data_IF_797546891523
#
_entry.id   IF_797546891523
#
_cell.length_a   1.000
_cell.length_b   1.000
_cell.length_c   1.000
_cell.angle_alpha   90.00
_cell.angle_beta   90.00
_cell.angle_gamma   90.00
#
_symmetry.space_group_name_H-M   'P 1'
#
loop_
_entity.id
_entity.type
_entity.pdbx_description
1 polymer ?
#
# COMPACT_ATOMS: atom_id res chain seq x y z
N UNK A 1 43.22 -0.28 2.64
CA UNK A 1 42.90 -0.27 1.74
C UNK A 1 41.71 -1.04 1.16
N UNK A 2 42.44 -2.35 0.92
CA UNK A 2 42.09 -3.47 0.50
C UNK A 2 40.58 -4.18 0.71
N UNK A 3 40.09 -4.03 1.96
CA UNK A 3 39.06 -4.06 3.12
C UNK A 3 38.08 -2.95 3.06
N UNK A 4 38.68 -1.22 2.85
CA UNK A 4 37.79 -0.70 2.40
C UNK A 4 37.14 -0.65 0.94
N UNK A 5 37.89 -0.54 0.09
CA UNK A 5 37.54 -0.71 -1.26
C UNK A 5 36.36 -2.13 -1.29
N UNK A 6 36.51 -3.09 -0.90
CA UNK A 6 35.21 -4.45 -0.50
C UNK A 6 34.05 -3.62 0.43
N UNK A 7 34.33 -2.99 1.52
CA UNK A 7 33.28 -2.08 1.38
C UNK A 7 32.64 -0.96 1.13
N UNK A 8 33.30 -0.54 0.32
CA UNK A 8 32.79 0.59 -0.55
C UNK A 8 31.52 -0.23 -1.70
N UNK A 9 32.59 -1.39 -2.35
CA UNK A 9 31.47 -1.68 -3.33
C UNK A 9 30.75 -2.56 -2.84
N UNK A 10 30.20 -3.48 -1.75
CA UNK A 10 29.35 -4.14 -0.82
C UNK A 10 28.48 -2.58 -0.50
N UNK A 11 28.77 -1.69 -0.23
CA UNK A 11 27.87 -0.51 0.60
C UNK A 11 26.99 -0.13 -0.74
N UNK A 12 27.88 -0.23 -2.22
CA UNK A 12 26.71 0.26 -3.38
C UNK A 12 26.28 -1.19 -3.91
N UNK A 13 26.06 -2.02 -3.47
CA UNK A 13 25.05 -3.19 -3.36
C UNK A 13 23.94 -2.83 -2.81
N UNK A 14 24.25 -2.64 -1.36
CA UNK A 14 22.66 -2.60 -0.58
C UNK A 14 22.13 -1.89 -1.01
N UNK A 15 21.39 -1.96 -2.25
CA UNK A 15 20.27 -1.50 -3.26
C UNK A 15 19.63 0.13 -2.65
N UNK A 16 19.42 1.19 -3.18
CA UNK A 16 18.26 2.13 -2.59
C UNK A 16 17.35 1.76 -2.78
N UNK A 17 16.45 1.01 -1.27
CA UNK A 17 15.33 0.53 -0.91
C UNK A 17 14.27 2.12 -1.71
N UNK A 18 14.01 2.12 -2.99
CA UNK A 18 13.10 3.43 -3.37
C UNK A 18 11.60 3.35 -3.08
N UNK A 19 11.33 4.16 -1.93
CA UNK A 19 9.82 3.93 -1.25
C UNK A 19 9.18 5.30 -2.10
N UNK A 20 8.46 4.81 -2.98
CA UNK A 20 7.12 5.66 -4.16
C UNK A 20 7.10 6.89 -2.92
N UNK A 21 6.60 7.69 -2.62
CA UNK A 21 5.75 9.26 -2.30
C UNK A 21 4.72 9.08 -3.01
N UNK A 22 2.97 8.86 -2.01
CA UNK A 22 1.65 8.36 -2.84
C UNK A 22 1.28 10.15 -2.30
N UNK A 23 0.75 11.21 -2.94
CA UNK A 23 -0.23 12.15 -2.24
C UNK A 23 -1.88 11.73 -2.17
N UNK A 24 -2.34 11.76 -0.88
CA UNK A 24 -3.85 11.84 -0.86
C UNK A 24 -4.24 13.22 -0.19
N UNK A 25 -5.56 12.97 -0.79
CA UNK A 25 -6.05 14.17 -0.71
C UNK A 25 -7.62 13.86 -0.20
N UNK A 26 -7.80 14.33 1.06
CA UNK A 26 -8.99 13.58 1.85
C UNK A 26 -10.17 15.06 2.26
N UNK A 27 -10.80 15.22 1.82
CA UNK A 27 -12.07 16.05 2.15
C UNK A 27 -12.70 15.18 2.74
N UNK A 28 -13.28 15.84 4.47
CA UNK A 28 -14.04 15.67 5.66
C UNK A 28 -14.95 17.40 6.15
N UNK A 29 -15.33 17.08 7.51
CA UNK A 29 -15.79 18.00 7.79
C UNK A 29 -14.65 19.01 8.79
N UNK A 30 -14.50 20.08 8.68
CA UNK A 30 -13.56 21.01 9.89
C UNK A 30 -12.99 20.39 10.68
N UNK A 31 -11.68 20.95 11.28
CA UNK A 31 -11.51 20.64 12.64
C UNK A 31 -11.49 18.90 13.25
N UNK A 32 -11.34 17.74 12.45
CA UNK A 32 -12.28 16.37 12.46
C UNK A 32 -10.13 15.92 11.95
N UNK A 33 -9.93 14.86 13.23
CA UNK A 33 -8.26 13.78 13.02
C UNK A 33 -8.68 12.96 12.06
N UNK A 34 -7.92 12.58 11.23
CA UNK A 34 -8.08 11.55 10.41
C UNK A 34 -6.57 10.73 10.32
N UNK A 35 -6.55 9.47 10.85
CA UNK A 35 -5.53 8.62 10.69
C UNK A 35 -5.41 8.03 9.44
N UNK A 36 -4.86 7.72 8.41
CA UNK A 36 -4.62 7.16 7.46
C UNK A 36 -3.45 6.11 7.26
N UNK A 37 -4.05 4.54 7.06
CA UNK A 37 -2.98 3.79 7.24
C UNK A 37 -3.12 2.99 5.19
N UNK A 38 -1.42 3.10 4.76
CA UNK A 38 -1.31 2.34 3.69
C UNK A 38 -1.31 1.26 3.95
N UNK A 39 -2.33 -0.05 3.44
CA UNK A 39 -1.80 -1.27 3.40
C UNK A 39 -1.27 -1.85 2.42
N UNK A 40 -0.60 -3.46 2.43
CA UNK A 40 -0.27 -3.81 1.55
C UNK A 40 -1.70 -4.38 0.79
N UNK A 41 -2.13 -4.59 -0.67
CA UNK A 41 -2.67 -4.87 -1.05
C UNK A 41 -2.78 -6.47 -2.09
N UNK A 42 -1.70 -6.99 -2.07
CA UNK A 42 -1.17 -8.20 -2.30
C UNK A 42 -1.31 -8.57 -0.68
N UNK A 43 -0.89 -8.48 0.28
CA UNK A 43 -0.66 -9.04 1.74
C UNK A 43 -1.78 -8.90 3.07
N UNK A 44 -2.33 -10.12 3.43
CA UNK A 44 -3.10 -9.92 4.26
C UNK A 44 -2.94 -9.26 5.75
N UNK A 45 -2.70 -8.04 5.69
CA UNK A 45 -2.41 -7.16 7.04
C UNK A 45 -1.25 -6.56 7.17
N UNK A 46 -0.36 -6.08 6.32
CA UNK A 46 1.00 -5.53 5.92
C UNK A 46 0.48 -3.95 6.01
N UNK A 47 0.98 -3.44 7.22
CA UNK A 47 0.88 -1.58 7.03
C UNK A 47 1.99 -2.07 6.58
N UNK A 48 2.15 -0.50 5.30
CA UNK A 48 3.29 -0.17 4.58
C UNK A 48 3.86 1.06 5.50
N UNK A 49 2.86 2.06 5.84
CA UNK A 49 2.73 3.16 6.17
C UNK A 49 1.35 4.11 7.09
N UNK A 50 1.54 4.98 8.14
CA UNK A 50 0.59 5.39 8.27
C UNK A 50 0.63 6.77 9.28
N UNK A 51 -0.09 7.74 8.64
CA UNK A 51 0.15 9.25 9.25
C UNK A 51 -1.51 10.03 9.99
N UNK A 52 -1.12 10.34 10.64
CA UNK A 52 -1.93 11.51 11.44
C UNK A 52 -2.25 12.63 10.96
N UNK A 53 -3.18 13.12 10.77
CA UNK A 53 -3.34 14.84 9.79
C UNK A 53 -4.50 14.89 10.68
N UNK A 54 -4.63 16.69 10.74
CA UNK A 54 -5.99 17.16 10.91
C UNK A 54 -6.47 18.01 9.90
N UNK A 55 -7.67 17.47 9.54
CA UNK A 55 -8.51 19.17 8.66
C UNK A 55 -8.04 19.81 8.70
N UNK A 56 -8.44 21.05 7.92
CA UNK A 56 -8.57 22.31 7.70
C UNK A 56 -9.63 22.96 8.02
N UNK A 57 -10.03 24.48 7.73
CA UNK A 57 -11.34 25.53 8.54
C UNK A 57 -11.82 24.72 7.09
N UNK A 58 -11.59 24.27 5.64
CA UNK A 58 -12.40 23.95 5.15
C UNK A 58 -12.80 22.59 5.04
N UNK A 59 -12.41 21.49 5.16
CA UNK A 59 -12.51 19.87 5.71
C UNK A 59 -11.66 19.07 4.71
N UNK A 60 -10.01 20.12 4.47
CA UNK A 60 -9.67 19.57 3.59
C UNK A 60 -8.40 18.92 4.16
N UNK A 61 -7.89 17.69 4.00
CA UNK A 61 -6.52 16.67 4.52
C UNK A 61 -5.92 16.56 3.37
N UNK A 62 -4.23 17.09 3.23
CA UNK A 62 -3.43 16.45 2.13
C UNK A 62 -2.28 15.78 2.62
N UNK A 63 -2.52 14.50 2.37
CA UNK A 63 -0.41 13.78 3.01
C UNK A 63 -0.01 12.91 2.57
N UNK A 64 1.08 13.17 2.38
CA UNK A 64 1.67 11.58 2.28
C UNK A 64 2.33 10.56 2.59
N UNK A 65 2.07 9.55 1.87
CA UNK A 65 2.31 8.17 2.52
C UNK A 65 3.57 7.10 1.27
N UNK A 66 4.37 6.65 2.18
CA UNK A 66 5.66 5.80 1.64
C UNK A 66 5.07 4.59 1.27
N UNK A 67 4.97 4.23 -0.03
CA UNK A 67 4.85 2.63 -0.28
C UNK A 67 5.83 2.22 -1.46
N UNK A 68 5.82 1.01 -1.33
CA UNK A 68 6.98 0.35 -2.44
C UNK A 68 6.13 -0.80 -3.30
N UNK A 69 4.68 -0.58 -2.56
CA UNK A 69 3.62 -1.80 -3.98
C UNK A 69 3.22 -1.04 -4.82
N UNK A 70 2.71 -1.48 -6.10
CA UNK A 70 2.55 -0.64 -6.80
C UNK A 70 0.75 -0.34 -7.04
N UNK A 71 0.01 -1.25 -5.78
CA UNK A 71 -1.20 -1.32 -5.42
C UNK A 71 -1.44 -0.92 -3.83
N UNK A 72 -2.09 -0.39 -3.20
CA UNK A 72 -2.37 -0.10 -2.04
C UNK A 72 -3.51 -0.36 -1.61
N UNK A 73 -3.92 -0.39 -0.63
CA UNK A 73 -5.41 -0.91 0.48
C UNK A 73 -5.05 0.69 1.17
N UNK A 74 -6.47 1.78 1.85
CA UNK A 74 -6.28 2.60 2.81
C UNK A 74 -7.32 2.47 3.62
N UNK A 75 -6.70 2.23 4.47
CA UNK A 75 -7.40 2.38 5.79
C UNK A 75 -7.29 3.95 6.23
N UNK A 76 -9.18 4.76 6.62
CA UNK A 76 -8.72 5.65 6.94
C UNK A 76 -10.10 6.01 8.09
N UNK A 77 -9.49 6.01 9.48
CA UNK A 77 -9.97 6.55 10.80
C UNK A 77 -10.52 7.81 11.03
N UNK A 78 -11.54 8.45 11.11
CA UNK A 78 -12.21 9.22 11.58
C UNK A 78 -12.20 9.90 12.71
N UNK A 79 -12.00 10.86 13.63
CA UNK A 79 -12.01 11.05 14.83
C UNK A 79 -12.51 12.14 15.42
N UNK A 80 -13.08 12.49 16.12
CA UNK A 80 -13.20 13.97 16.78
C UNK A 80 -13.12 14.33 18.35
N UNK A 81 -11.86 14.96 18.75
CA UNK A 81 -11.90 14.94 20.23
C UNK A 81 -11.43 13.54 21.01
N UNK A 82 -10.62 12.97 19.72
CA UNK A 82 -10.43 11.56 20.68
C UNK A 82 -10.70 10.24 20.62
N UNK A 83 -12.40 10.96 19.98
CA UNK A 83 -13.73 9.58 19.75
C UNK A 83 -13.48 9.35 18.15
N UNK A 84 -13.08 8.05 17.95
CA UNK A 84 -13.27 7.39 16.82
C UNK A 84 -15.05 7.33 16.42
N UNK A 85 -15.12 7.84 15.43
CA UNK A 85 -16.04 8.06 14.36
C UNK A 85 -16.62 7.28 13.75
N UNK A 86 -15.81 6.70 12.33
CA UNK A 86 -15.89 5.84 11.19
C UNK A 86 -14.79 5.27 11.02
N UNK A 87 -14.66 4.44 10.18
CA UNK A 87 -13.34 3.64 9.72
C UNK A 87 -13.94 2.88 8.31
N UNK A 88 -13.20 3.36 7.41
CA UNK A 88 -13.33 3.13 6.27
C UNK A 88 -11.91 2.26 5.07
N UNK A 89 -12.32 1.36 4.70
CA UNK A 89 -11.37 1.05 4.34
C UNK A 89 -11.69 1.11 2.54
N UNK A 90 -9.91 1.56 1.59
CA UNK A 90 -10.61 1.66 0.47
C UNK A 90 -9.72 0.61 0.06
N UNK A 91 -9.85 -0.27 -1.16
CA UNK A 91 -8.95 -1.39 -1.96
C UNK A 91 -8.95 -0.76 -3.06
N UNK A 92 -7.46 -1.52 -4.12
CA UNK A 92 -7.12 -1.47 -5.00
C UNK A 92 -6.67 -0.32 -5.66
N UNK A 93 -6.19 0.63 -5.13
CA UNK A 93 -5.56 2.37 -5.26
C UNK A 93 -3.88 2.32 -6.00
N UNK A 94 -3.95 2.77 -7.31
CA UNK A 94 -2.71 2.92 -7.85
C UNK A 94 -2.01 3.53 -7.00
N UNK A 95 -1.02 3.36 -6.63
CA UNK A 95 0.41 4.27 -6.29
C UNK A 95 0.51 5.68 -7.36
N UNK A 96 1.07 5.27 -8.27
CA UNK A 96 1.00 6.03 -9.40
C UNK A 96 0.02 7.20 -9.99
N UNK A 97 -1.18 7.45 -9.35
CA UNK A 97 -2.08 7.86 -9.50
C UNK A 97 -2.04 8.86 -8.03
N UNK A 98 -2.64 10.45 -8.21
CA UNK A 98 -3.21 10.92 -6.82
C UNK A 98 -4.07 10.61 -6.75
N UNK A 99 -4.84 10.16 -5.17
CA UNK A 99 -5.59 9.66 -4.68
C UNK A 99 -6.73 10.83 -4.09
N UNK A 100 -7.87 11.04 -4.03
CA UNK A 100 -8.91 12.14 -3.68
C UNK A 100 -9.96 11.36 -2.42
N UNK A 101 -10.31 11.53 -1.51
CA UNK A 101 -11.65 10.87 -0.84
C UNK A 101 -12.46 11.77 -0.44
N UNK A 102 -13.55 11.28 -0.43
CA UNK A 102 -14.75 12.13 0.71
C UNK A 102 -15.26 11.24 2.21
N UNK A 103 -14.52 11.86 2.42
CA UNK A 103 -14.90 11.21 4.09
C UNK A 103 -16.20 12.09 4.86
N UNK A 104 -17.60 11.74 5.50
CA UNK A 104 -18.47 12.28 6.33
C UNK A 104 -18.71 11.63 7.30
N UNK A 105 -18.81 11.88 8.58
CA UNK A 105 -19.69 11.41 9.12
C UNK A 105 -21.34 11.06 8.97
N UNK A 106 -21.43 9.28 9.22
CA UNK A 106 -22.53 8.88 8.12
C UNK A 106 -21.98 8.17 6.90
N UNK A 107 -20.87 8.40 6.40
CA UNK A 107 -20.32 7.13 5.65
C UNK A 107 -19.06 7.77 4.64
N UNK A 108 -18.90 6.60 3.03
CA UNK A 108 -18.19 7.43 2.51
C UNK A 108 -19.12 7.75 1.47
N UNK A 109 -18.89 8.89 0.68
CA UNK A 109 -19.78 9.58 -0.47
C UNK A 109 -19.57 9.39 -1.40
N UNK A 110 -17.75 8.66 -2.05
CA UNK A 110 -17.68 8.26 -3.38
C UNK A 110 -16.39 9.09 -3.72
N UNK A 111 -15.96 8.57 -4.90
CA UNK A 111 -14.80 9.34 -5.07
C UNK A 111 -14.81 10.73 -6.04
N UNK A 112 -14.30 11.66 -5.80
CA UNK A 112 -14.07 12.62 -6.52
C UNK A 112 -13.80 12.32 -7.77
N UNK A 113 -12.68 11.46 -8.31
CA UNK A 113 -12.84 11.20 -10.06
C UNK A 113 -13.77 10.44 -10.20
N UNK A 114 -14.85 9.91 -9.77
CA UNK A 114 -15.94 9.18 -10.32
C UNK A 114 -16.91 9.83 -10.73
N UNK A 115 -17.13 11.03 -10.57
CA UNK A 115 -18.09 11.95 -10.88
C UNK A 115 -18.20 12.99 -11.34
N UNK A 116 -17.90 13.32 -12.58
CA UNK A 116 -17.70 14.18 -13.50
C UNK A 116 -18.28 15.41 -12.88
N UNK A 117 -19.27 15.08 -12.38
CA UNK A 117 -20.78 16.43 -12.23
C UNK A 117 -19.65 17.50 -10.79
N UNK A 118 -19.09 17.27 -10.04
CA UNK A 118 -18.32 17.70 -9.59
C UNK A 118 -17.13 18.59 -9.89
N UNK A 119 -16.74 18.54 -11.34
CA UNK A 119 -15.24 18.94 -11.74
C UNK A 119 -16.29 20.15 -12.73
N UNK A 120 -17.18 20.26 -12.72
CA UNK A 120 -17.35 21.70 -13.59
C UNK A 120 -18.11 22.68 -12.27
N UNK A 121 -17.72 23.08 -11.65
CA UNK A 121 -17.69 24.77 -11.02
C UNK A 121 -16.19 25.31 -10.04
N UNK A 122 -15.53 25.62 -11.85
CA UNK A 122 -14.22 25.90 -11.46
C UNK A 122 -14.47 27.65 -12.71
N UNK A 123 -15.24 28.35 -12.35
CA UNK A 123 -15.41 29.53 -13.33
C UNK A 123 -15.00 30.40 -12.35
N UNK A 124 -13.46 30.92 -12.77
CA UNK A 124 -12.63 32.55 -12.90
C UNK A 124 -14.16 33.86 -12.38
N UNK A 125 -14.22 34.07 -11.24
CA UNK A 125 -14.42 35.33 -10.80
C UNK A 125 -13.64 36.41 -9.95
N UNK A 126 -12.84 37.02 -11.07
CA UNK A 126 -12.25 38.14 -10.23
C UNK A 126 -12.98 39.61 -10.63
N UNK A 127 -13.60 40.15 -9.11
CA UNK A 127 -14.04 41.70 -8.73
C UNK A 127 -14.47 42.21 -9.47
N UNK A 128 -16.12 42.32 -9.61
CA UNK A 128 -16.16 43.66 -10.00
C UNK A 128 -17.46 44.14 -9.64
N UNK A 129 -18.25 45.23 -9.30
CA UNK A 129 -19.26 46.18 -8.52
C UNK A 129 -20.38 45.99 -8.99
N UNK A 130 -21.53 46.45 -7.92
CA UNK A 130 -22.68 47.00 -7.67
C UNK A 130 -23.68 46.27 -9.04
N UNK A 131 -25.55 45.92 -9.13
CA UNK A 131 -25.87 46.74 -8.65
C UNK A 131 -27.43 45.61 -8.53
N UNK A 132 -28.48 46.64 -8.00
CA UNK A 132 -29.92 45.48 -7.90
C UNK A 132 -30.30 44.59 -9.18
N UNK A 133 -30.97 44.19 -9.05
CA UNK A 133 -32.50 43.59 -8.82
C UNK A 133 -32.85 41.97 -9.10
N UNK A 134 -34.31 42.20 -8.13
CA UNK A 134 -35.57 41.24 -7.82
C UNK A 134 -35.67 40.45 -9.20
N UNK A 135 -36.07 39.14 -9.34
CA UNK A 135 -37.42 38.32 -9.57
C UNK A 135 -37.18 37.12 -9.91
N UNK A 136 -37.69 36.35 -9.37
CA UNK A 136 -38.38 34.73 -9.48
C UNK A 136 -39.57 34.74 -10.14
N UNK A 137 -40.17 33.60 -10.84
CA UNK A 137 -39.87 32.15 -11.69
C UNK A 137 -40.56 32.66 -12.88
N UNK A 138 -40.47 31.48 -14.00
CA UNK A 138 -41.73 31.29 -14.79
C UNK A 138 -41.37 29.55 -15.29
N UNK A 139 -41.74 28.58 -15.18
CA UNK A 139 -42.06 27.38 -16.26
C UNK A 139 -42.44 27.77 -17.31
N UNK A 140 -42.09 26.40 -18.19
CA UNK A 140 -43.07 26.22 -18.81
C UNK A 140 -42.67 25.46 -20.52
N UNK A 141 -42.85 24.40 -20.80
CA UNK A 141 -43.14 23.56 -22.01
C UNK A 141 -41.91 23.40 -23.20
N UNK A 142 -41.75 22.71 -23.70
CA UNK A 142 -42.94 21.47 -24.75
C UNK A 142 -41.86 20.68 -25.22
N UNK A 143 -42.46 19.55 -25.53
CA UNK A 143 -42.33 18.11 -26.41
C UNK A 143 -42.39 18.37 -28.12
N UNK A 144 -41.75 17.18 -28.65
CA UNK A 144 -42.27 16.79 -30.22
C UNK A 144 -41.00 17.69 -30.76
N UNK A 145 -40.49 17.29 -31.86
CA UNK A 145 -40.93 15.94 -32.63
C UNK A 145 -39.50 15.62 -33.48
N UNK A 146 -39.29 14.36 -34.16
CA UNK A 146 -38.92 13.29 -35.27
C UNK A 146 -38.41 14.00 -36.65
N UNK A 147 -37.03 13.74 -37.26
CA UNK A 147 -37.29 13.58 -38.66
C UNK A 147 -35.50 12.85 -38.92
N UNK A 148 -36.02 11.95 -39.15
CA UNK A 148 -34.43 10.85 -40.37
C UNK A 148 -34.32 11.53 -41.07
N UNK A 149 -32.94 12.21 -41.66
CA UNK A 149 -32.92 11.74 -43.19
C UNK A 149 -31.01 11.14 -43.43
N UNK A 150 -31.13 10.13 -44.06
CA UNK A 150 -30.24 9.38 -44.84
C UNK A 150 -28.98 9.85 -45.17
N UNK A 151 -27.46 10.27 -45.21
CA UNK A 151 -27.00 10.52 -46.68
C UNK A 151 -25.52 9.20 -46.38
N UNK A 152 -25.62 8.14 -47.16
CA UNK A 152 -24.66 7.49 -47.71
C UNK A 152 -23.19 8.12 -48.16
N UNK A 153 -22.50 7.81 -47.53
CA UNK A 153 -21.30 7.48 -48.38
C UNK A 153 -20.04 6.72 -48.27
N UNK A 154 -19.49 5.60 -48.99
CA UNK A 154 -19.12 4.74 -48.98
C UNK A 154 -17.45 4.94 -48.65
N UNK A 155 -16.79 4.01 -48.05
CA UNK A 155 -15.25 3.75 -48.20
C UNK A 155 -14.33 2.55 -47.59
N UNK A 156 -14.99 1.18 -48.43
CA UNK A 156 -14.39 0.09 -48.09
C UNK A 156 -12.57 0.24 -47.87
N UNK A 157 -12.36 -0.24 -46.83
CA UNK A 157 -11.02 -0.95 -46.74
C UNK A 157 -10.57 -1.92 -45.48
N UNK A 158 -10.88 -3.14 -45.73
CA UNK A 158 -10.77 -4.45 -44.98
C UNK A 158 -9.50 -4.56 -44.42
N UNK A 159 -9.02 -4.15 -43.50
CA UNK A 159 -7.65 -5.20 -43.16
C UNK A 159 -7.75 -5.75 -41.41
N UNK A 160 -8.77 -6.84 -41.68
CA UNK A 160 -8.32 -7.85 -40.56
C UNK A 160 -6.88 -8.15 -39.56
N UNK A 161 -6.33 -7.12 -38.98
CA UNK A 161 -5.24 -7.43 -38.37
C UNK A 161 -5.10 -8.35 -37.09
N UNK A 162 -4.74 -9.62 -37.47
CA UNK A 162 -4.65 -11.22 -37.33
C UNK A 162 -3.60 -10.93 -35.83
N UNK A 163 -3.86 -11.73 -34.45
CA UNK A 163 -3.16 -11.91 -33.47
C UNK A 163 -1.99 -12.06 -33.74
N UNK A 164 -0.74 -11.49 -34.53
CA UNK A 164 0.35 -12.04 -34.45
C UNK A 164 1.74 -11.05 -33.85
N UNK A 165 2.39 -11.96 -32.86
CA UNK A 165 3.60 -11.51 -31.98
C UNK A 165 4.71 -10.72 -33.27
N UNK A 166 4.34 -10.03 -33.33
CA UNK A 166 5.38 -8.81 -34.56
C UNK A 166 6.24 -8.45 -33.29
N UNK A 167 7.53 -9.47 -33.10
CA UNK A 167 8.92 -9.51 -33.09
C UNK A 167 9.59 -8.99 -34.16
N UNK A 168 9.74 -7.38 -34.19
CA UNK A 168 10.49 -7.27 -34.96
C UNK A 168 10.60 -4.99 -34.40
N UNK A 169 11.26 -4.57 -33.78
CA UNK A 169 11.56 -3.25 -33.03
C UNK A 169 13.15 -3.40 -31.96
N UNK A 170 13.52 -4.63 -31.67
CA UNK A 170 14.85 -5.10 -30.44
C UNK A 170 16.06 -4.40 -31.32
N UNK A 171 16.00 -4.39 -32.81
CA UNK A 171 17.55 -3.98 -33.21
C UNK A 171 18.15 -2.67 -32.90
N UNK A 172 17.07 -1.55 -32.86
CA UNK A 172 17.65 0.03 -32.79
C UNK A 172 17.89 0.40 -31.78
N UNK A 173 16.98 -0.46 -30.80
CA UNK A 173 17.02 0.02 -29.12
C UNK A 173 18.32 -0.38 -28.47
N UNK A 174 18.75 -1.08 -28.91
CA UNK A 174 20.40 -1.76 -28.49
C UNK A 174 21.06 -1.10 -29.23
N UNK A 175 21.29 -0.61 -30.06
CA UNK A 175 22.28 -0.13 -30.53
C UNK A 175 23.10 1.87 -29.62
N UNK A 176 21.99 2.03 -29.09
CA UNK A 176 22.32 3.61 -28.68
C UNK A 176 22.38 3.47 -27.00
N UNK A 177 21.96 2.18 -25.95
CA UNK A 177 22.27 2.29 -25.07
C UNK A 177 23.21 0.65 -24.67
N UNK A 178 23.65 -0.01 -25.51
CA UNK A 178 24.46 -0.96 -25.37
C UNK A 178 25.36 -0.88 -24.58
N UNK A 179 26.05 0.46 -24.79
CA UNK A 179 27.41 0.66 -23.99
C UNK A 179 27.19 0.65 -22.29
N UNK A 180 26.26 1.20 -21.90
CA UNK A 180 25.77 1.37 -20.78
C UNK A 180 25.58 -0.25 -19.97
N UNK A 181 25.38 -1.73 -20.57
CA UNK A 181 25.47 -2.89 -19.99
C UNK A 181 26.88 -3.41 -20.10
N UNK A 182 27.73 -2.90 -21.11
CA UNK A 182 28.83 -3.27 -21.22
C UNK A 182 29.62 -2.36 -20.59
N UNK A 183 29.37 -1.52 -20.04
CA UNK A 183 30.28 -0.76 -19.21
C UNK A 183 30.41 -1.25 -17.31
N UNK A 184 29.12 -1.89 -17.52
CA UNK A 184 28.75 -2.56 -16.32
C UNK A 184 29.74 -3.38 -16.13
N UNK A 185 29.48 -4.55 -17.16
CA UNK A 185 30.33 -5.48 -17.45
C UNK A 185 31.74 -5.44 -17.19
N UNK A 186 32.39 -4.68 -17.56
CA UNK A 186 34.02 -3.88 -17.99
C UNK A 186 34.27 -3.59 -16.22
N UNK A 187 33.46 -3.23 -15.83
CA UNK A 187 33.60 -2.96 -13.86
C UNK A 187 33.71 -3.80 -13.66
N UNK A 188 32.60 -5.16 -13.85
CA UNK A 188 32.60 -5.79 -13.10
C UNK A 188 34.53 -7.04 -13.02
N UNK A 189 34.14 -6.83 -14.01
CA UNK A 189 35.84 -7.80 -14.53
C UNK A 189 37.00 -7.05 -14.01
N UNK A 190 36.76 -5.37 -14.16
CA UNK A 190 37.85 -5.29 -13.74
C UNK A 190 37.78 -5.35 -11.81
N UNK A 191 36.88 -5.41 -10.99
CA UNK A 191 36.72 -5.68 -9.83
C UNK A 191 37.27 -6.95 -9.60
N UNK A 192 36.36 -7.95 -10.39
CA UNK A 192 37.62 -9.43 -10.13
C UNK A 192 38.98 -9.92 -10.35
N UNK A 193 39.10 -9.02 -11.19
CA UNK A 193 41.01 -9.19 -12.04
C UNK A 193 41.48 -8.56 -10.01
N UNK A 194 41.21 -7.56 -10.34
CA UNK A 194 41.85 -6.85 -9.19
C UNK A 194 41.80 -7.34 -7.52
N UNK A 195 40.79 -8.03 -7.35
CA UNK A 195 40.76 -9.39 -5.67
C UNK A 195 41.17 -10.27 -6.38
N UNK A 196 41.06 -11.29 -7.44
CA UNK A 196 41.95 -12.30 -7.91
C UNK A 196 43.40 -12.16 -8.02
N UNK A 197 43.84 -11.44 -8.88
CA UNK A 197 45.16 -10.69 -8.59
C UNK A 197 45.72 -10.57 -7.71
N UNK A 198 45.55 -9.67 -6.71
CA UNK A 198 45.47 -9.52 -5.19
C UNK A 198 46.20 -10.83 -4.71
N UNK A 199 45.47 -11.50 -4.56
CA UNK A 199 45.59 -12.88 -4.24
C UNK A 199 46.39 -13.65 -3.58
N UNK A 200 47.54 -13.52 -5.11
CA UNK A 200 48.86 -14.12 -5.05
C UNK A 200 49.80 -13.57 -4.93
N UNK A 201 49.87 -12.65 -4.06
CA UNK A 201 50.88 -11.67 -2.57
C UNK A 201 51.38 -12.29 -1.79
N UNK A 202 52.49 -13.03 -2.07
CA UNK A 202 52.76 -13.66 -0.08
C UNK A 202 52.70 -12.38 0.85
N UNK A 203 51.71 -12.82 1.70
CA UNK A 203 52.22 -11.61 2.48
C UNK A 203 53.16 -12.03 3.47
N UNK A 204 53.86 -10.95 3.87
CA UNK A 204 55.34 -10.95 4.93
C UNK A 204 54.31 -10.52 6.29
N UNK A 205 54.45 -11.62 6.76
CA UNK A 205 54.08 -11.98 8.31
C UNK A 205 54.93 -10.85 9.32
N UNK A 206 54.03 -9.36 9.77
CA UNK A 206 54.39 -8.45 10.57
C UNK A 206 54.72 -8.64 12.27
N UNK A 207 56.13 -8.88 12.37
CA UNK A 207 55.77 -9.67 13.86
C UNK A 207 55.14 -8.99 14.83
N UNK A 208 53.93 -9.10 15.43
CA UNK A 208 53.29 -8.16 16.74
C UNK A 208 54.44 -8.20 17.50
N UNK A 209 54.68 -7.12 17.75
CA UNK A 209 55.28 -6.77 18.93
C UNK A 209 54.28 -6.60 20.04
N UNK A 210 54.11 -7.14 21.54
CA UNK A 210 53.37 -7.31 22.43
C UNK A 210 53.75 -6.50 23.75
N UNK A 211 52.48 -5.97 23.21
CA UNK A 211 51.57 -4.25 24.04
C UNK A 211 50.87 -4.77 25.43
N UNK A 212 51.13 -4.85 26.75
CA UNK A 212 50.44 -5.29 27.44
C UNK A 212 49.50 -4.44 28.25
N UNK A 213 48.81 -3.44 27.66
CA UNK A 213 47.37 -2.76 28.05
C UNK A 213 46.33 -3.02 27.58
N UNK A 214 45.28 -3.53 28.29
CA UNK A 214 43.79 -3.52 27.67
C UNK A 214 43.51 -2.86 28.74
N UNK A 215 42.00 -2.39 28.18
CA UNK A 215 41.51 -1.60 29.78
C UNK A 215 40.17 -2.37 29.75
N UNK A 216 39.91 -2.53 30.92
CA UNK A 216 38.90 -3.60 31.70
C UNK A 216 37.33 -3.00 31.27
N UNK A 217 36.96 -4.39 30.25
CA UNK A 217 35.15 -3.91 29.93
C UNK A 217 34.79 -3.97 31.24
N UNK A 218 33.98 -2.44 31.73
CA UNK A 218 33.32 -2.65 32.67
C UNK A 218 31.96 -3.15 32.46
N UNK A 219 31.50 -3.84 32.85
CA UNK A 219 30.01 -5.05 32.84
C UNK A 219 29.14 -4.58 33.63
N UNK A 220 28.34 -3.31 33.33
CA UNK A 220 27.48 -3.09 34.41
C UNK A 220 25.85 -3.72 34.77
N UNK A 221 26.36 -4.98 35.92
CA UNK A 221 25.00 -5.40 36.26
C UNK A 221 23.87 -4.17 36.72
N UNK A 222 23.07 -4.43 35.99
CA UNK A 222 21.26 -3.56 36.28
C UNK A 222 20.86 -5.12 37.00
N UNK A 223 20.83 -5.31 38.28
CA UNK A 223 19.59 -6.11 38.93
C UNK A 223 18.71 -5.54 39.34
N UNK A 224 17.80 -5.41 38.50
CA UNK A 224 16.75 -4.59 38.64
C UNK A 224 16.13 -5.66 39.77
N UNK A 225 15.57 -5.21 40.97
CA UNK A 225 15.33 -5.83 42.23
C UNK A 225 13.20 -5.67 41.36
N UNK A 226 13.04 -7.12 41.06
CA UNK A 226 11.54 -7.55 40.96
C UNK A 226 10.54 -7.30 41.99
N UNK A 227 10.36 -5.85 42.43
CA UNK A 227 9.12 -5.98 43.33
C UNK A 227 7.90 -5.88 42.02
N UNK A 228 7.36 -7.29 41.71
CA UNK A 228 6.55 -7.59 41.33
C UNK A 228 5.35 -6.50 41.98
N UNK A 229 4.78 -5.64 40.82
CA UNK A 229 3.72 -4.69 41.72
C UNK A 229 2.13 -5.60 41.71
N UNK A 230 1.77 -5.50 42.71
CA UNK A 230 0.56 -6.83 42.86
C UNK A 230 -0.70 -6.57 41.26
N UNK A 231 -0.50 -5.32 40.56
CA UNK A 231 -1.15 -5.09 39.51
C UNK A 231 -0.80 -5.68 38.50
N UNK A 232 0.43 -5.77 38.35
CA UNK A 232 0.93 -6.47 37.13
C UNK A 232 0.62 -8.09 37.48
N UNK A 233 0.58 -9.17 38.39
CA UNK A 233 0.23 -10.13 39.07
C UNK A 233 -1.32 -10.61 38.85
N UNK A 234 -2.05 -9.24 39.12
CA UNK A 234 -3.39 -9.56 38.57
C UNK A 234 -3.89 -9.50 37.13
N UNK A 235 -3.20 -8.27 36.59
CA UNK A 235 -3.40 -8.68 34.98
C UNK A 235 -2.46 -9.62 34.19
N UNK A 236 -2.25 -10.00 34.89
CA UNK A 236 -1.42 -11.82 34.46
C UNK A 236 -2.38 -12.53 34.61
N UNK A 237 -3.15 -12.62 35.57
CA UNK A 237 -3.77 -14.07 36.30
C UNK A 237 -5.26 -14.28 35.28
N UNK A 238 -5.49 -12.37 34.74
CA UNK A 238 -6.98 -12.19 34.14
C UNK A 238 -6.48 -12.69 32.61
N UNK A 239 -5.39 -12.20 32.12
CA UNK A 239 -4.86 -12.49 30.92
C UNK A 239 -4.97 -14.19 30.71
N UNK A 240 -3.85 -14.95 31.68
CA UNK A 240 -4.12 -16.23 31.58
C UNK A 240 -5.46 -16.84 31.78
N UNK A 241 -6.72 -16.43 32.03
CA UNK A 241 -7.79 -16.95 32.49
C UNK A 241 -8.06 -16.98 30.87
N UNK A 242 -8.40 -15.46 30.52
CA UNK A 242 -9.02 -15.29 29.33
C UNK A 242 -8.72 -16.08 27.77
N UNK A 243 -6.96 -16.17 28.12
CA UNK A 243 -6.65 -17.21 27.04
C UNK A 243 -7.11 -18.80 27.29
N UNK A 244 -7.42 -19.27 28.82
CA UNK A 244 -7.94 -21.00 28.91
C UNK A 244 -9.13 -20.35 28.27
N UNK A 245 -10.24 -19.54 28.14
CA UNK A 245 -11.73 -19.38 27.90
C UNK A 245 -11.90 -19.27 26.52
N UNK A 246 -10.73 -19.01 25.66
CA UNK A 246 -10.51 -18.49 24.21
C UNK A 246 -10.10 -19.63 23.80
N UNK A 247 -9.39 -20.46 24.67
CA UNK A 247 -9.39 -21.87 23.78
C UNK A 247 -10.21 -22.97 24.34
N UNK A 248 -11.45 -22.86 25.19
CA UNK A 248 -12.25 -23.44 25.45
C UNK A 248 -13.22 -22.99 24.92
N UNK A 249 -13.59 -21.86 24.22
CA UNK A 249 -14.29 -21.99 22.64
C UNK A 249 -13.79 -22.07 21.33
N UNK A 250 -13.05 -22.03 21.09
CA UNK A 250 -12.60 -22.52 20.21
C UNK A 250 -12.48 -23.70 19.58
N UNK A 251 -12.57 -24.59 20.63
CA UNK A 251 -12.49 -25.87 21.04
C UNK A 251 -13.96 -26.56 20.62
N UNK A 252 -14.57 -25.85 21.46
CA UNK A 252 -16.37 -26.28 21.45
C UNK A 252 -17.10 -25.80 19.52
N UNK A 253 -16.31 -24.84 19.09
CA UNK A 253 -16.61 -24.61 17.89
C UNK A 253 -16.16 -25.39 16.94
N UNK A 254 -14.80 -25.87 17.30
CA UNK A 254 -14.22 -27.18 16.38
C UNK A 254 -15.28 -28.39 16.61
N UNK A 255 -15.56 -28.52 17.60
CA UNK A 255 -16.65 -29.84 18.17
C UNK A 255 -18.00 -29.80 17.10
N UNK A 256 -18.80 -28.30 17.24
CA UNK A 256 -19.89 -28.40 16.21
C UNK A 256 -19.44 -28.34 14.92
N UNK A 257 -18.73 -27.92 14.36
CA UNK A 257 -18.34 -27.88 12.59
C UNK A 257 -17.83 -29.62 12.60
N UNK A 258 -17.49 -30.35 13.66
CA UNK A 258 -16.93 -31.69 13.32
C UNK A 258 -18.12 -32.83 13.67
N UNK A 259 -19.16 -32.54 14.00
CA UNK A 259 -20.45 -32.99 14.79
C UNK A 259 -21.69 -32.85 13.53
N UNK A 260 -20.91 -31.42 12.38
CA UNK A 260 -22.13 -30.99 11.24
C UNK A 260 -21.41 -31.61 10.32
N UNK A 261 -20.13 -31.78 10.22
CA UNK A 261 -19.46 -32.68 9.24
C UNK A 261 -19.90 -34.42 9.42
N UNK A 262 -19.91 -34.78 10.45
CA UNK A 262 -20.32 -36.18 10.86
C UNK A 262 -21.63 -36.69 10.48
N UNK A 263 -22.84 -35.42 10.90
CA UNK A 263 -23.90 -35.54 10.34
C UNK A 263 -24.19 -35.50 8.61
N UNK A 264 -23.94 -35.17 8.43
CA UNK A 264 -23.45 -34.31 6.96
C UNK A 264 -23.34 -36.16 6.01
N UNK A 265 -21.96 -36.60 6.66
CA UNK A 265 -21.29 -37.72 6.11
C UNK A 265 -22.68 -38.80 6.22
N UNK A 266 -23.22 -38.64 7.54
CA UNK A 266 -24.55 -40.19 7.74
C UNK A 266 -25.14 -39.55 6.34
N UNK A 267 -26.11 -38.47 6.52
CA UNK A 267 -27.22 -38.53 5.72
C UNK A 267 -26.71 -39.08 4.24
N UNK A 268 -25.21 -38.55 3.49
CA UNK A 268 -24.48 -39.14 2.47
C UNK A 268 -25.00 -40.61 2.39
N UNK A 269 -24.23 -41.15 3.77
CA UNK A 269 -24.03 -42.76 3.58
C UNK A 269 -25.76 -43.20 3.74
N UNK A 270 -26.54 -42.72 4.40
CA UNK A 270 -27.78 -43.34 4.17
C UNK A 270 -28.25 -42.63 2.81
N UNK A 271 -28.15 -41.07 2.05
CA UNK A 271 -28.62 -41.79 0.79
C UNK A 271 -28.49 -42.38 -0.16
N UNK A 272 -26.76 -42.78 0.00
CA UNK A 272 -26.23 -43.99 -0.90
C UNK A 272 -26.87 -44.99 -0.57
N UNK A 273 -27.10 -45.45 0.75
CA UNK A 273 -27.96 -46.59 0.84
C UNK A 273 -29.23 -47.04 0.36
N UNK A 274 -30.35 -45.83 0.36
CA UNK A 274 -31.15 -45.53 -0.68
C UNK A 274 -31.27 -45.37 -2.08
N UNK A 275 -30.24 -45.42 -2.32
CA UNK A 275 -29.86 -45.56 -3.75
C UNK A 275 -30.20 -44.16 -4.42
N UNK A 276 -30.54 -43.17 -4.17
CA UNK A 276 -31.06 -42.10 -4.40
C UNK A 276 -29.97 -41.00 -5.19
N UNK A 277 -28.47 -41.68 -4.85
CA UNK A 277 -27.54 -41.18 -5.94
C UNK A 277 -27.49 -41.69 -6.82
N UNK A 278 -27.80 -42.49 -7.77
CA UNK A 278 -27.93 -42.60 -9.24
C UNK A 278 -28.41 -41.86 -10.26
#
# INVERSE_FOLDING_TARGET
MRKLLVLGVFLLLIGSVYATEVNINIETLPDHTLIVSALDGDAVYSLLDSKKVTSDSSGKAELTLNANTNVIDLGVTLSKDGSKILYNRFEDYNINSPISLKIMPGGYIGDAASDPALLTNTENTTSSENDSEVLIPVEDSTVEDVQETSSTNTSDNSEQKVTGFSINKTGDLLKKNWYYPVAVIVIIVAVLAVVLGMRSMPMKKQEVLNNPEKPTVYKKYYDFEQDEDPRIKQAEEKIAEAQKDLKMIKNEDQIKQAEKRLREDQERLEKLRRGEDI
#
